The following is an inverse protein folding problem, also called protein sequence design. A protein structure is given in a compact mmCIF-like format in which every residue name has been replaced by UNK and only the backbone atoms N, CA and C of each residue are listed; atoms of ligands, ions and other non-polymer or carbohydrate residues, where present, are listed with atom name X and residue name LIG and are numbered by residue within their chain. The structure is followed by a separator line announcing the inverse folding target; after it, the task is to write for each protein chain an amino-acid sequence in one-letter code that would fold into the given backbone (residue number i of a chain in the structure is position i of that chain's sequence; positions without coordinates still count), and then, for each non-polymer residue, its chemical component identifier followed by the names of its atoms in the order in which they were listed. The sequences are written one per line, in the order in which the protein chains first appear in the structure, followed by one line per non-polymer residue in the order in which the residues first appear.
data_IF_187584274744
#
_entry.id   IF_187584274744
#
_cell.length_a   1.000
_cell.length_b   1.000
_cell.length_c   1.000
_cell.angle_alpha   90.00
_cell.angle_beta   90.00
_cell.angle_gamma   90.00
#
_symmetry.space_group_name_H-M   'P 1'
#
loop_
_entity.id
_entity.type
_entity.pdbx_description
1 polymer ?
#
# COMPACT_ATOMS: atom_id res chain seq x y z
N UNK A 1 18.22 -12.48 12.29
CA UNK A 1 18.59 -11.47 13.13
C UNK A 1 17.60 -10.54 12.37
N UNK A 2 16.77 -9.62 12.51
CA UNK A 2 16.23 -8.20 11.92
C UNK A 2 16.83 -6.83 12.79
N UNK A 3 17.20 -6.10 12.33
CA UNK A 3 17.76 -4.88 12.59
C UNK A 3 16.77 -3.79 12.09
N UNK A 4 16.58 -2.87 13.27
CA UNK A 4 15.40 -1.37 13.39
C UNK A 4 16.20 -0.84 12.81
N UNK A 5 15.98 0.06 11.79
CA UNK A 5 16.38 1.66 12.36
C UNK A 5 15.35 2.09 11.93
N UNK A 6 15.99 3.65 13.49
CA UNK A 6 15.08 4.56 13.74
C UNK A 6 15.58 5.94 13.53
N UNK A 7 15.10 6.95 13.01
CA UNK A 7 15.31 8.56 12.42
C UNK A 7 15.34 8.70 13.76
N UNK A 8 16.33 9.86 14.33
CA UNK A 8 16.19 10.71 15.14
C UNK A 8 15.63 12.42 14.57
N UNK A 9 15.31 13.09 15.17
CA UNK A 9 15.14 14.41 14.58
C UNK A 9 16.38 15.37 15.01
N UNK A 10 16.69 16.26 14.41
CA UNK A 10 18.30 17.28 14.10
C UNK A 10 18.08 18.34 15.69
N UNK A 11 16.79 17.86 15.92
CA UNK A 11 16.53 19.00 17.38
C UNK A 11 16.93 18.34 18.85
N UNK A 12 16.58 16.55 18.58
CA UNK A 12 17.10 16.19 20.02
C UNK A 12 18.52 14.80 19.21
N UNK A 13 19.09 15.38 18.25
CA UNK A 13 20.31 14.37 17.59
C UNK A 13 21.00 14.51 18.37
N UNK A 14 21.58 13.00 19.29
CA UNK A 14 22.78 13.26 20.27
C UNK A 14 24.27 12.69 19.42
N UNK A 15 25.19 13.42 19.85
CA UNK A 15 26.42 12.95 19.31
C UNK A 15 27.20 12.14 19.62
N UNK A 16 27.01 11.17 20.37
CA UNK A 16 27.61 10.19 20.97
C UNK A 16 26.42 8.82 19.85
N UNK A 17 25.68 8.82 19.30
CA UNK A 17 24.77 8.05 18.43
C UNK A 17 25.56 8.15 17.65
N UNK A 18 26.39 9.14 17.21
CA UNK A 18 27.16 9.16 15.86
C UNK A 18 28.43 8.49 15.70
N UNK A 19 29.22 8.13 16.86
CA UNK A 19 30.04 7.27 17.79
C UNK A 19 29.63 5.88 18.20
N UNK A 20 28.36 5.30 18.07
CA UNK A 20 28.06 3.98 18.34
C UNK A 20 27.46 3.75 16.86
N UNK A 21 27.55 4.33 15.84
CA UNK A 21 26.71 4.00 14.31
C UNK A 21 27.89 2.80 13.87
N UNK A 22 27.57 1.62 13.96
CA UNK A 22 28.12 0.92 13.34
C UNK A 22 27.85 0.45 11.86
N UNK A 23 27.11 1.47 11.16
CA UNK A 23 26.87 1.02 9.90
C UNK A 23 27.52 2.06 9.20
N UNK A 24 28.97 1.77 8.23
CA UNK A 24 29.65 2.65 7.53
C UNK A 24 28.63 3.03 6.40
N UNK A 25 28.95 4.38 5.85
CA UNK A 25 28.66 5.09 4.71
C UNK A 25 29.73 5.42 3.51
N UNK A 26 29.89 4.95 2.71
CA UNK A 26 31.13 5.35 1.57
C UNK A 26 31.19 6.56 1.20
N UNK A 27 31.73 7.39 1.01
CA UNK A 27 32.36 8.64 0.48
C UNK A 27 33.18 8.47 -0.55
N UNK A 28 33.26 9.80 -1.18
CA UNK A 28 34.81 10.32 -2.22
C UNK A 28 35.57 10.69 -1.00
N UNK A 29 35.41 10.96 0.15
CA UNK A 29 36.51 11.14 1.01
C UNK A 29 36.27 10.30 2.08
N UNK A 30 36.33 9.16 1.76
CA UNK A 30 36.35 8.42 3.02
C UNK A 30 34.88 7.49 3.53
N UNK A 31 35.18 7.11 4.52
CA UNK A 31 34.15 6.11 5.46
C UNK A 31 33.45 7.35 6.74
N UNK A 32 32.14 7.00 6.33
CA UNK A 32 31.64 8.18 7.21
C UNK A 32 30.44 7.56 8.33
N UNK A 33 30.13 7.67 9.31
CA UNK A 33 29.03 6.79 10.00
C UNK A 33 27.52 7.24 9.23
N UNK A 34 26.65 6.37 8.99
CA UNK A 34 25.36 6.39 8.68
C UNK A 34 24.47 7.36 9.36
N UNK A 35 24.65 7.81 10.62
CA UNK A 35 24.04 8.62 11.26
C UNK A 35 24.40 10.08 10.58
N UNK A 36 26.12 10.09 10.83
CA UNK A 36 26.70 10.98 10.71
C UNK A 36 26.18 11.98 9.22
N UNK A 37 26.26 11.10 8.16
CA UNK A 37 25.68 11.59 6.86
C UNK A 37 23.91 11.73 6.73
N UNK A 38 23.28 10.87 7.27
CA UNK A 38 21.79 11.18 7.03
C UNK A 38 20.95 12.16 8.03
N UNK A 39 21.51 11.69 9.42
CA UNK A 39 20.53 12.23 10.37
C UNK A 39 21.13 13.49 11.47
N UNK A 40 22.77 13.43 11.28
CA UNK A 40 23.43 14.55 12.25
C UNK A 40 23.26 16.21 11.32
N UNK A 41 24.49 16.60 11.56
CA UNK A 41 25.07 17.91 11.31
C UNK A 41 25.30 18.16 9.44
N UNK A 42 24.32 17.12 9.02
CA UNK A 42 24.34 17.60 7.74
C UNK A 42 25.25 17.20 6.88
N UNK A 43 26.29 16.54 6.74
CA UNK A 43 27.35 15.58 6.07
C UNK A 43 26.83 15.46 4.55
N UNK A 44 25.75 14.99 4.71
CA UNK A 44 25.33 14.76 2.93
C UNK A 44 25.12 16.10 2.26
N UNK A 45 24.68 17.28 3.19
CA UNK A 45 24.42 18.34 2.25
C UNK A 45 25.80 18.95 1.25
N UNK A 46 27.11 18.62 2.56
CA UNK A 46 28.45 19.37 2.24
C UNK A 46 29.03 18.66 1.01
N UNK A 47 28.74 17.46 0.89
CA UNK A 47 29.72 16.03 0.53
C UNK A 47 28.74 16.11 -1.07
N UNK A 48 27.29 16.29 -1.11
CA UNK A 48 26.65 16.41 -2.15
C UNK A 48 26.80 17.99 -2.97
N UNK A 49 27.17 18.89 -2.20
CA UNK A 49 27.25 20.58 -2.79
C UNK A 49 28.93 20.08 -3.10
N UNK A 50 30.01 19.57 -2.63
CA UNK A 50 30.98 19.71 -3.13
C UNK A 50 31.36 18.77 -4.39
N UNK A 51 30.93 16.95 -4.37
CA UNK A 51 30.73 16.55 -5.54
C UNK A 51 30.00 16.63 -6.41
N UNK A 52 28.84 17.71 -6.57
CA UNK A 52 27.49 17.92 -7.61
C UNK A 52 28.59 18.46 -8.87
N UNK A 53 27.82 17.71 -10.09
CA UNK A 53 29.01 18.01 -11.06
C UNK A 53 28.18 19.71 -11.97
N UNK A 54 26.86 20.00 -12.01
CA UNK A 54 26.19 20.75 -12.38
C UNK A 54 24.53 20.93 -11.42
N UNK A 55 24.53 22.47 -11.25
CA UNK A 55 22.92 22.73 -11.13
C UNK A 55 21.98 22.63 -12.27
N UNK A 56 20.82 21.96 -12.43
CA UNK A 56 19.53 22.12 -12.94
C UNK A 56 19.83 24.19 -13.73
N UNK A 57 19.81 24.71 -12.95
CA UNK A 57 19.73 26.00 -13.61
C UNK A 57 21.30 26.35 -14.38
N UNK A 58 22.40 26.21 -14.10
CA UNK A 58 23.52 26.07 -14.91
C UNK A 58 23.63 25.30 -16.35
N UNK A 59 22.75 23.73 -16.20
CA UNK A 59 22.32 22.87 -17.31
C UNK A 59 21.54 23.71 -18.50
N UNK A 60 20.41 24.29 -17.80
CA UNK A 60 19.22 24.65 -18.41
C UNK A 60 19.83 26.72 -18.91
N UNK A 61 20.92 27.09 -18.58
CA UNK A 61 21.46 28.38 -18.67
C UNK A 61 22.45 28.39 -20.35
N UNK A 62 23.16 26.97 -19.85
CA UNK A 62 23.94 26.45 -21.24
C UNK A 62 22.81 25.95 -22.33
N UNK A 63 22.11 25.02 -21.97
CA UNK A 63 21.22 24.72 -23.27
C UNK A 63 19.96 24.44 -23.49
N UNK A 64 19.54 25.97 -23.10
CA UNK A 64 18.23 26.16 -22.96
C UNK A 64 17.32 25.64 -22.40
N UNK A 65 15.76 25.36 -21.93
CA UNK A 65 15.06 25.02 -21.30
C UNK A 65 14.44 24.32 -22.88
N UNK A 66 13.80 22.95 -22.35
CA UNK A 66 13.10 22.00 -22.88
C UNK A 66 11.80 22.57 -23.11
N UNK A 67 10.71 22.88 -23.78
CA UNK A 67 9.25 23.12 -24.27
C UNK A 67 8.69 22.56 -23.11
N UNK A 68 8.13 22.83 -21.77
CA UNK A 68 7.16 21.88 -21.28
C UNK A 68 5.46 22.38 -21.60
N UNK A 69 5.42 21.29 -22.54
CA UNK A 69 4.03 21.63 -22.72
C UNK A 69 2.60 20.33 -21.67
N UNK A 70 1.97 21.52 -20.95
CA UNK A 70 1.19 20.66 -19.75
C UNK A 70 -0.11 21.89 -19.68
N UNK A 71 -0.99 21.02 -19.04
CA UNK A 71 -2.33 22.03 -19.15
C UNK A 71 -3.35 21.97 -20.55
N UNK A 72 -3.15 20.70 -21.45
CA UNK A 72 -4.08 20.99 -22.74
C UNK A 72 -3.12 21.92 -24.04
N UNK A 73 -2.04 22.84 -23.75
CA UNK A 73 -1.47 23.24 -24.32
C UNK A 73 -1.33 22.48 -25.97
N UNK A 74 -1.28 23.33 -26.60
CA UNK A 74 -0.46 22.14 -28.29
C UNK A 74 0.82 22.22 -28.09
N UNK A 75 1.23 21.31 -28.55
CA UNK A 75 2.58 20.75 -28.79
C UNK A 75 3.00 20.89 -29.86
N UNK A 76 4.15 21.83 -30.57
CA UNK A 76 4.70 21.78 -32.07
C UNK A 76 5.05 20.56 -32.35
N UNK A 77 4.74 19.63 -33.04
CA UNK A 77 5.02 18.44 -33.76
C UNK A 77 5.19 18.41 -34.86
N UNK A 78 5.70 17.93 -36.16
CA UNK A 78 5.91 18.29 -37.23
C UNK A 78 5.12 17.68 -38.06
N UNK A 79 4.71 16.06 -37.79
CA UNK A 79 3.45 15.78 -37.81
C UNK A 79 2.49 14.88 -36.82
N UNK A 80 1.56 14.94 -36.72
CA UNK A 80 0.58 13.86 -35.87
C UNK A 80 0.47 12.72 -36.09
N UNK A 81 0.63 12.33 -37.66
CA UNK A 81 0.80 10.79 -37.72
C UNK A 81 1.49 10.13 -37.22
N UNK A 82 0.79 8.98 -36.42
CA UNK A 82 1.51 7.76 -35.47
C UNK A 82 0.93 6.63 -36.02
N UNK A 83 2.53 5.94 -36.33
CA UNK A 83 1.39 4.24 -36.28
C UNK A 83 1.96 3.35 -35.29
N UNK A 84 1.11 2.90 -34.87
CA UNK A 84 1.17 1.91 -33.71
C UNK A 84 1.49 0.61 -34.30
N UNK A 85 2.78 0.39 -34.01
CA UNK A 85 3.41 -1.27 -34.33
C UNK A 85 3.37 -2.58 -33.49
N UNK A 86 1.88 -2.90 -33.37
CA UNK A 86 1.67 -3.74 -32.25
C UNK A 86 2.58 -5.34 -32.70
N UNK A 87 3.55 -5.69 -31.70
CA UNK A 87 4.10 -7.04 -31.84
C UNK A 87 2.73 -7.76 -31.37
N UNK A 88 2.37 -8.93 -32.99
CA UNK A 88 1.16 -10.26 -32.60
C UNK A 88 1.32 -11.01 -31.62
N UNK A 89 2.53 -11.70 -31.31
CA UNK A 89 2.63 -12.37 -30.11
C UNK A 89 2.66 -11.46 -28.77
N UNK A 90 2.29 -10.32 -28.62
CA UNK A 90 2.51 -9.73 -27.59
C UNK A 90 0.89 -9.20 -27.31
N UNK A 91 0.46 -9.39 -28.38
CA UNK A 91 -1.30 -8.91 -28.39
C UNK A 91 -1.92 -10.20 -27.96
N UNK A 92 -1.28 -11.46 -28.78
CA UNK A 92 -1.92 -12.76 -28.78
C UNK A 92 -1.74 -13.17 -27.24
N UNK A 93 -0.45 -12.52 -26.71
CA UNK A 93 -0.13 -13.28 -25.02
C UNK A 93 -1.20 -12.72 -24.05
N UNK A 94 -2.19 -14.41 -24.14
CA UNK A 94 -3.12 -14.27 -22.51
C UNK A 94 -2.56 -14.69 -21.28
N UNK A 95 -2.68 -13.89 -20.25
CA UNK A 95 -2.26 -14.15 -19.00
C UNK A 95 -3.03 -15.65 -18.95
N UNK A 96 -2.09 -16.40 -18.64
CA UNK A 96 -2.30 -17.73 -17.59
C UNK A 96 -2.88 -17.63 -16.15
N UNK A 97 -4.27 -17.38 -15.60
CA UNK A 97 -4.44 -17.24 -14.39
C UNK A 97 -4.75 -18.75 -13.99
N UNK A 98 -4.25 -18.90 -12.73
CA UNK A 98 -4.62 -20.29 -11.77
C UNK A 98 -6.17 -20.01 -11.27
N UNK A 99 -6.42 -20.98 -10.98
CA UNK A 99 -7.73 -21.27 -9.88
C UNK A 99 -7.60 -20.78 -8.91
N UNK A 100 -6.21 -20.11 -7.91
CA UNK A 100 -6.27 -19.64 -6.67
C UNK A 100 -6.16 -18.00 -7.02
N UNK A 101 -6.58 -17.42 -5.65
CA UNK A 101 -6.48 -16.11 -5.59
C UNK A 101 -5.02 -15.53 -5.74
N UNK A 102 -4.74 -14.63 -7.11
CA UNK A 102 -3.16 -14.15 -6.95
C UNK A 102 -3.07 -13.24 -6.22
N UNK A 103 -4.08 -12.23 -5.95
CA UNK A 103 -3.91 -11.08 -5.02
C UNK A 103 -4.76 -10.63 -3.81
N UNK A 104 -4.32 -10.30 -3.42
CA UNK A 104 -4.96 -10.07 -1.57
C UNK A 104 -6.22 -9.84 -2.21
N UNK A 105 -6.63 -8.45 -3.01
CA UNK A 105 -7.97 -8.45 -3.57
C UNK A 105 -9.03 -9.47 -3.63
N UNK A 106 -8.77 -10.59 -4.51
CA UNK A 106 -9.13 -11.82 -5.00
C UNK A 106 -9.45 -12.36 -3.99
N UNK A 107 -8.05 -12.79 -2.90
CA UNK A 107 -8.37 -13.19 -1.64
C UNK A 107 -9.61 -12.61 -0.69
N UNK A 108 -9.80 -11.76 -0.77
CA UNK A 108 -10.61 -10.47 0.33
C UNK A 108 -12.01 -11.10 -0.36
N UNK A 109 -12.19 -10.84 -1.45
CA UNK A 109 -13.54 -11.04 -2.17
C UNK A 109 -14.07 -12.59 -2.34
N UNK A 110 -12.72 -13.29 -2.39
CA UNK A 110 -13.51 -15.00 -1.84
C UNK A 110 -14.15 -14.97 -0.46
N UNK A 111 -13.16 -14.56 0.20
CA UNK A 111 -13.48 -14.18 2.08
C UNK A 111 -15.11 -13.99 1.80
N UNK A 112 -15.28 -12.72 1.52
CA UNK A 112 -16.54 -11.78 1.30
C UNK A 112 -17.83 -12.62 1.24
N UNK A 113 -17.07 -13.76 -0.23
CA UNK A 113 -18.45 -14.32 -0.78
C UNK A 113 -18.52 -15.77 0.46
N UNK A 114 -17.43 -16.55 0.98
CA UNK A 114 -17.43 -17.62 1.64
C UNK A 114 -18.37 -16.87 3.15
N UNK A 115 -17.99 -16.13 3.60
CA UNK A 115 -19.00 -15.39 4.55
C UNK A 115 -20.65 -14.86 4.60
N UNK A 116 -20.91 -15.01 2.83
CA UNK A 116 -22.36 -14.41 2.99
C UNK A 116 -22.88 -15.89 2.50
N UNK A 117 -22.09 -16.43 1.95
CA UNK A 117 -22.58 -18.45 1.65
C UNK A 117 -22.99 -18.93 3.06
N UNK A 118 -22.22 -19.18 3.81
CA UNK A 118 -22.13 -19.07 4.94
C UNK A 118 -23.05 -18.89 6.58
N UNK A 119 -23.33 -17.60 5.71
CA UNK A 119 -24.84 -16.76 6.70
C UNK A 119 -25.97 -16.76 5.88
N UNK A 120 -26.34 -17.53 4.51
CA UNK A 120 -27.12 -18.22 4.14
C UNK A 120 -27.43 -19.42 4.25
N UNK A 121 -26.32 -20.17 4.22
CA UNK A 121 -26.69 -21.26 5.02
C UNK A 121 -27.13 -22.05 6.15
N UNK A 122 -26.35 -20.75 7.10
CA UNK A 122 -27.08 -20.56 8.57
C UNK A 122 -28.68 -20.57 8.41
N UNK A 123 -28.99 -19.24 7.88
CA UNK A 123 -30.52 -19.30 7.71
C UNK A 123 -31.23 -20.15 7.21
N UNK A 124 -30.81 -20.82 5.92
CA UNK A 124 -31.81 -22.09 5.54
C UNK A 124 -31.46 -23.08 6.47
N UNK A 125 -30.33 -23.44 7.43
CA UNK A 125 -30.34 -24.48 8.68
C UNK A 125 -31.47 -23.84 9.21
N UNK A 126 -31.08 -22.74 10.11
CA UNK A 126 -32.49 -22.52 11.26
C UNK A 126 -33.83 -22.64 10.78
N UNK A 127 -33.77 -21.80 9.33
CA UNK A 127 -35.15 -22.17 8.95
C UNK A 127 -35.99 -23.64 8.36
N UNK A 128 -34.84 -24.37 8.31
CA UNK A 128 -35.21 -26.25 8.37
C UNK A 128 -35.11 -26.67 9.88
N UNK A 129 -34.21 -26.21 10.63
CA UNK A 129 -34.53 -26.55 12.15
C UNK A 129 -35.26 -26.14 12.59
N UNK A 130 -36.00 -24.97 12.69
CA UNK A 130 -37.13 -24.12 13.50
C UNK A 130 -38.24 -24.77 12.72
N UNK A 131 -38.66 -25.03 11.23
CA UNK A 131 -40.02 -25.79 10.79
C UNK A 131 -40.83 -24.36 10.31
N UNK A 132 -40.81 -23.88 9.03
CA UNK A 132 -41.62 -23.01 8.42
C UNK A 132 -43.21 -23.57 8.96
N UNK A 133 -43.80 -23.53 10.38
CA UNK A 133 -45.12 -23.89 10.52
C UNK A 133 -44.76 -24.30 11.76
N UNK A 134 -44.71 -23.25 12.89
CA UNK A 134 -45.26 -23.26 14.39
C UNK A 134 -46.09 -21.80 14.08
N UNK A 135 -46.90 -22.25 13.54
CA UNK A 135 -48.46 -21.18 13.74
C UNK A 135 -49.20 -21.88 14.61
N UNK A 136 -49.03 -22.08 16.65
CA UNK A 136 -49.96 -21.82 16.70
C UNK A 136 -49.78 -21.30 18.21
N UNK A 137 -50.38 -20.57 18.93
CA UNK A 137 -49.74 -19.77 20.17
C UNK A 137 -49.64 -20.26 21.19
N UNK A 138 -49.41 -21.61 21.27
CA UNK A 138 -49.85 -22.40 22.53
C UNK A 138 -48.27 -22.31 23.70
N UNK A 139 -47.11 -22.39 22.85
CA UNK A 139 -45.89 -22.47 23.74
C UNK A 139 -45.63 -20.89 24.20
N UNK A 140 -45.95 -19.64 23.57
CA UNK A 140 -45.74 -18.39 24.79
C UNK A 140 -47.09 -18.23 25.51
N UNK A 141 -48.12 -18.95 25.56
CA UNK A 141 -48.71 -18.79 26.74
C UNK A 141 -48.40 -19.85 27.99
N UNK A 142 -48.13 -20.93 27.60
CA UNK A 142 -47.25 -21.75 28.67
C UNK A 142 -46.30 -20.77 29.38
N UNK A 143 -45.41 -20.87 29.03
CA UNK A 143 -44.86 -19.85 29.69
C UNK A 143 -44.83 -18.44 30.40
N UNK A 144 -46.36 -17.97 29.66
CA UNK A 144 -46.56 -16.82 31.01
C UNK A 144 -47.45 -17.42 31.78
N UNK A 145 -47.91 -18.60 31.97
CA UNK A 145 -48.51 -19.35 33.15
C UNK A 145 -47.68 -19.88 33.84
N UNK A 146 -46.43 -20.52 33.57
CA UNK A 146 -45.46 -20.95 34.52
C UNK A 146 -44.84 -20.12 35.04
N UNK A 147 -44.49 -18.55 34.84
CA UNK A 147 -44.09 -17.54 35.46
C UNK A 147 -44.73 -16.68 36.43
N UNK A 148 -46.23 -17.11 36.30
CA UNK A 148 -47.36 -16.36 37.34
C UNK A 148 -47.71 -17.37 38.00
N UNK A 149 -47.36 -18.62 37.98
CA UNK A 149 -47.19 -19.73 38.96
C UNK A 149 -46.31 -19.73 40.29
N UNK A 150 -45.05 -18.90 40.15
CA UNK A 150 -43.82 -19.26 40.95
C UNK A 150 -43.70 -17.98 41.53
N UNK A 151 -44.41 -17.03 41.98
CA UNK A 151 -44.94 -16.24 42.68
C UNK A 151 -46.04 -16.04 43.67
N UNK A 152 -46.28 -17.02 43.85
CA UNK A 152 -46.90 -17.23 45.63
C UNK A 152 -46.40 -18.02 46.59
#
# INVERSE_FOLDING_TARGET
FVAGMWFQDLFNYDFRRTEMCIIPYATQLGEISFCAYNTGIGWRKIIENMYKTASVAEWNKKYGKHGVYAGGKSVPLDNYAHNLVLNPVDVARVRVRGDEPETAADEERLARQKTREAEKMKQMMDELTFGKNLGTDEKSELVKIELAHRGR
#
